data_IF_661059839463
#
_entry.id   IF_661059839463
#
_cell.length_a   1.000
_cell.length_b   1.000
_cell.length_c   1.000
_cell.angle_alpha   90.00
_cell.angle_beta   90.00
_cell.angle_gamma   90.00
#
_symmetry.space_group_name_H-M   'P 1'
#
loop_
_entity.id
_entity.type
_entity.pdbx_description
1 polymer ?
#
# COMPACT_ATOMS: atom_id res chain seq x y z
N UNK A 1 -0.62 5.17 -8.81
CA UNK A 1 -0.19 4.27 -7.73
C UNK A 1 0.97 2.73 -8.05
N UNK A 2 0.52 2.37 -8.84
CA UNK A 2 1.75 1.09 -9.60
C UNK A 2 2.89 1.19 -9.68
N UNK A 3 3.79 2.74 -9.78
CA UNK A 3 4.80 2.38 -10.27
C UNK A 3 5.44 2.96 -8.46
N UNK A 4 4.95 3.45 -7.31
CA UNK A 4 5.07 4.21 -6.10
C UNK A 4 5.13 2.88 -5.78
N UNK A 5 4.82 1.31 -5.37
CA UNK A 5 3.98 0.66 -4.88
C UNK A 5 5.60 -0.41 -5.11
N UNK A 6 5.81 -0.18 -6.05
CA UNK A 6 6.97 -0.98 -6.85
C UNK A 6 8.40 -0.42 -6.70
N UNK A 7 8.47 1.23 -5.61
CA UNK A 7 9.57 1.29 -5.10
C UNK A 7 10.13 0.96 -3.95
N UNK A 8 9.35 0.31 -3.35
CA UNK A 8 9.38 -0.19 -1.81
C UNK A 8 9.56 -1.35 -1.83
N UNK A 9 9.05 -2.35 -2.96
CA UNK A 9 9.95 -3.59 -2.87
C UNK A 9 11.33 -3.87 -3.41
N UNK A 10 11.83 -2.51 -3.78
CA UNK A 10 13.09 -2.36 -4.38
C UNK A 10 14.32 -2.21 -3.12
N UNK A 11 13.91 -1.78 -2.09
CA UNK A 11 14.28 -1.21 -0.77
C UNK A 11 14.17 -2.47 0.11
N UNK A 12 13.82 -3.71 -0.14
CA UNK A 12 14.43 -4.83 0.44
C UNK A 12 15.12 -5.22 0.50
N UNK A 13 15.69 -6.15 1.47
CA UNK A 13 16.83 -6.98 1.28
C UNK A 13 16.84 -8.05 0.77
N UNK A 14 17.36 -8.96 0.10
CA UNK A 14 17.51 -10.23 -0.49
C UNK A 14 17.00 -11.09 0.08
N UNK A 15 17.00 -11.54 1.68
CA UNK A 15 16.67 -12.66 2.15
C UNK A 15 15.39 -11.86 2.87
N UNK A 16 15.11 -10.50 2.59
CA UNK A 16 13.60 -10.10 2.97
C UNK A 16 12.65 -10.53 1.35
N UNK A 17 13.58 -10.32 0.65
CA UNK A 17 12.95 -10.74 -1.15
C UNK A 17 12.44 -12.22 -0.76
N UNK A 18 13.17 -13.10 -0.98
CA UNK A 18 13.04 -14.46 -0.46
C UNK A 18 11.96 -14.80 0.66
N UNK A 19 12.14 -14.30 1.23
CA UNK A 19 10.73 -14.80 2.62
C UNK A 19 9.70 -14.39 1.65
N UNK A 20 9.72 -13.23 1.54
CA UNK A 20 7.84 -12.65 0.40
C UNK A 20 7.92 -13.17 -0.65
N UNK A 21 8.51 -13.86 -1.09
CA UNK A 21 8.71 -14.59 -2.14
C UNK A 21 7.79 -15.96 -1.73
N UNK A 22 8.47 -16.51 -1.33
CA UNK A 22 7.89 -17.76 -0.16
C UNK A 22 6.24 -18.06 0.01
N UNK A 23 6.21 -16.93 0.84
CA UNK A 23 4.87 -16.45 1.08
C UNK A 23 4.15 -16.35 -0.29
N UNK A 24 4.21 -15.65 -1.24
CA UNK A 24 3.62 -15.13 -1.94
C UNK A 24 3.26 -16.48 -3.74
N UNK A 25 4.71 -17.42 -3.08
CA UNK A 25 3.99 -18.72 -3.62
C UNK A 25 3.25 -19.40 -3.12
N UNK A 26 2.82 -19.21 -1.68
CA UNK A 26 2.44 -20.31 -0.69
C UNK A 26 0.31 -19.33 -1.26
N UNK A 27 0.50 -18.41 -1.91
CA UNK A 27 -0.84 -17.60 -2.64
C UNK A 27 -1.47 -18.56 -3.48
N UNK A 28 0.14 -19.36 -4.08
CA UNK A 28 -0.63 -19.90 -5.84
C UNK A 28 -0.62 -18.82 -6.98
N UNK A 29 0.13 -18.05 -7.04
CA UNK A 29 -0.39 -17.06 -8.25
C UNK A 29 -0.45 -17.68 -9.44
N UNK A 30 -1.69 -17.00 -10.39
CA UNK A 30 -2.05 -17.24 -11.80
C UNK A 30 -1.25 -17.28 -12.56
N UNK A 31 -1.49 -18.19 -13.77
CA UNK A 31 -0.42 -18.29 -14.87
C UNK A 31 0.05 -17.02 -15.33
N UNK A 32 -0.48 -16.00 -15.34
CA UNK A 32 0.17 -14.52 -15.04
C UNK A 32 0.93 -13.90 -14.49
N UNK A 33 1.18 -14.64 -13.78
CA UNK A 33 2.02 -14.24 -12.06
C UNK A 33 1.12 -13.52 -11.27
N UNK A 34 -0.37 -13.26 -11.27
CA UNK A 34 -0.56 -12.37 -10.29
C UNK A 34 -1.80 -13.17 -9.26
N UNK A 35 -1.65 -12.65 -8.21
CA UNK A 35 -2.60 -13.38 -7.07
C UNK A 35 -4.18 -12.02 -6.97
N UNK A 36 -5.47 -13.02 -6.65
CA UNK A 36 -6.82 -12.78 -7.05
C UNK A 36 -6.99 -13.00 -5.95
N UNK A 37 -8.06 -11.81 -5.31
CA UNK A 37 -9.39 -12.45 -4.41
C UNK A 37 -9.31 -14.12 -4.08
N UNK A 38 -9.38 -14.57 -5.14
CA UNK A 38 -9.78 -15.82 -4.90
C UNK A 38 -8.68 -17.25 -4.48
N UNK A 39 -7.19 -16.44 -5.18
CA UNK A 39 -6.17 -16.77 -4.49
C UNK A 39 -5.93 -16.98 -3.47
N UNK A 40 -6.61 -15.22 -2.45
CA UNK A 40 -6.35 -15.56 -1.03
C UNK A 40 -7.27 -16.62 -0.57
N UNK A 41 -8.84 -16.45 -0.62
CA UNK A 41 -9.85 -17.83 -0.30
C UNK A 41 -8.95 -18.96 -0.31
N UNK A 42 -8.38 -19.46 -1.54
CA UNK A 42 -7.81 -20.56 -1.28
C UNK A 42 -7.04 -20.99 -0.69
N UNK A 43 -6.10 -20.15 -0.05
CA UNK A 43 -4.67 -20.08 0.61
C UNK A 43 -5.46 -20.10 2.03
N UNK A 44 -6.49 -19.20 2.39
CA UNK A 44 -7.08 -19.32 4.08
C UNK A 44 -7.76 -20.58 3.97
N UNK A 45 -8.77 -21.01 3.05
CA UNK A 45 -9.22 -22.21 3.50
C UNK A 45 -8.15 -23.80 3.89
N UNK A 46 -7.13 -23.64 3.21
CA UNK A 46 -6.03 -24.83 2.95
C UNK A 46 -4.89 -24.64 4.33
N UNK A 47 -5.01 -23.62 4.94
CA UNK A 47 -4.62 -23.04 5.74
C UNK A 47 -5.43 -23.18 7.41
N UNK A 48 -6.21 -22.98 7.67
CA UNK A 48 -7.70 -23.40 8.11
C UNK A 48 -7.20 -25.14 8.80
N UNK A 49 -7.04 -24.76 10.56
CA UNK A 49 -7.00 -25.80 10.87
C UNK A 49 -8.41 -25.96 11.83
N UNK A 50 -8.47 -27.27 12.54
CA UNK A 50 -9.53 -27.47 13.02
C UNK A 50 -10.40 -26.56 14.38
N UNK A 51 -9.29 -25.88 14.97
CA UNK A 51 -9.42 -25.05 15.59
C UNK A 51 -9.95 -23.46 15.09
N UNK A 52 -9.75 -23.12 14.06
CA UNK A 52 -9.94 -21.62 13.70
C UNK A 52 -11.63 -22.03 13.30
N UNK A 53 -12.27 -20.75 14.10
CA UNK A 53 -13.75 -20.58 13.52
C UNK A 53 -13.36 -20.13 12.58
N UNK A 54 -14.41 -20.72 11.16
CA UNK A 54 -14.78 -20.52 9.94
C UNK A 54 -15.35 -19.23 9.84
N UNK A 55 -16.07 -18.25 11.32
CA UNK A 55 -16.90 -17.40 11.42
C UNK A 55 -16.12 -16.23 10.48
N UNK A 56 -14.62 -15.59 10.95
CA UNK A 56 -14.15 -14.90 10.15
C UNK A 56 -13.71 -14.98 8.85
N UNK A 57 -14.13 -15.61 8.18
CA UNK A 57 -13.83 -15.68 6.68
C UNK A 57 -14.46 -15.05 5.75
N UNK A 58 -16.03 -14.92 6.50
CA UNK A 58 -17.13 -14.39 5.43
C UNK A 58 -16.55 -12.58 5.81
N UNK A 59 -16.57 -12.46 7.07
CA UNK A 59 -15.88 -10.61 7.38
C UNK A 59 -14.88 -10.47 6.69
N UNK A 60 -13.61 -11.00 6.79
CA UNK A 60 -12.50 -10.78 5.89
C UNK A 60 -12.48 -10.63 4.50
N UNK A 61 -13.76 -11.78 3.74
CA UNK A 61 -13.96 -11.43 2.58
C UNK A 61 -14.90 -10.71 2.02
N UNK A 62 -15.38 -9.98 2.96
CA UNK A 62 -16.53 -8.84 3.02
C UNK A 62 -15.95 -7.45 2.87
N UNK A 63 -14.60 -7.40 3.48
CA UNK A 63 -13.58 -6.17 3.58
C UNK A 63 -12.33 -5.99 2.40
N UNK A 64 -12.39 -7.56 2.06
CA UNK A 64 -11.95 -7.80 0.52
C UNK A 64 -12.86 -7.77 -0.66
N UNK A 65 -14.01 -7.48 -0.45
CA UNK A 65 -14.49 -7.30 -1.30
C UNK A 65 -14.95 -6.38 -2.34
N UNK A 66 -14.42 -4.90 -1.87
CA UNK A 66 -14.12 -3.75 -2.71
C UNK A 66 -12.48 -4.25 -3.65
N UNK A 67 -12.40 -4.71 -3.41
CA UNK A 67 -10.84 -5.41 -4.14
C UNK A 67 -11.16 -6.48 -5.35
N UNK A 68 -12.61 -6.80 -5.56
CA UNK A 68 -13.12 -7.27 -6.37
C UNK A 68 -12.40 -8.44 -7.83
N UNK A 69 -11.77 -7.91 -8.50
CA UNK A 69 -10.88 -8.68 -10.24
C UNK A 69 -9.74 -8.58 -9.69
N UNK A 70 -9.58 -7.54 -8.71
CA UNK A 70 -8.10 -6.51 -8.86
C UNK A 70 -6.59 -7.60 -8.83
N UNK A 71 -6.09 -7.45 -9.60
CA UNK A 71 -4.95 -8.77 -9.67
C UNK A 71 -3.62 -7.49 -8.98
N UNK A 72 -3.22 -8.40 -7.94
CA UNK A 72 -1.68 -8.26 -7.39
C UNK A 72 -0.37 -9.17 -8.17
N UNK A 73 0.64 -8.01 -8.54
CA UNK A 73 1.53 -8.89 -8.96
C UNK A 73 2.58 -8.95 -7.71
N UNK A 74 3.67 -9.57 -7.48
CA UNK A 74 4.23 -9.84 -6.64
C UNK A 74 5.49 -8.43 -5.93
N UNK A 75 5.40 -7.44 -7.12
CA UNK A 75 5.85 -5.93 -6.27
C UNK A 75 4.83 -5.52 -5.29
N UNK A 76 3.54 -5.94 -5.51
CA UNK A 76 2.49 -4.85 -5.16
C UNK A 76 1.62 -5.51 -3.79
N UNK A 77 2.17 -7.40 -4.22
CA UNK A 77 2.48 -7.85 -3.06
C UNK A 77 3.40 -7.43 -1.59
N UNK A 78 4.76 -7.27 -2.07
CA UNK A 78 5.72 -6.71 -1.14
C UNK A 78 5.73 -5.39 -0.77
N UNK A 79 4.83 -4.74 -1.33
CA UNK A 79 4.35 -3.61 -0.42
C UNK A 79 3.33 -3.50 0.45
N UNK A 80 2.35 -4.03 -0.18
CA UNK A 80 1.26 -4.21 0.56
C UNK A 80 1.64 -5.69 2.03
N UNK A 81 2.63 -6.52 2.29
CA UNK A 81 3.09 -7.17 3.34
C UNK A 81 4.13 -6.08 4.30
N UNK A 82 4.85 -5.47 3.88
CA UNK A 82 5.38 -4.24 4.26
C UNK A 82 4.70 -3.12 5.17
N UNK A 83 3.52 -3.11 4.43
CA UNK A 83 2.85 -2.07 5.20
C UNK A 83 1.93 -2.25 6.11
N UNK A 84 1.64 -3.86 6.40
CA UNK A 84 1.14 -4.51 7.48
C UNK A 84 2.15 -4.92 8.56
N UNK A 85 3.73 -4.94 7.74
CA UNK A 85 4.99 -5.67 8.47
C UNK A 85 5.10 -3.49 9.64
N UNK A 86 4.61 -2.52 9.31
CA UNK A 86 4.77 -1.07 9.64
C UNK A 86 4.13 -0.95 10.79
N UNK A 87 2.94 -2.07 11.02
CA UNK A 87 2.21 -1.52 12.08
C UNK A 87 2.87 -2.34 13.40
N UNK A 88 3.46 -3.13 13.22
CA UNK A 88 4.18 -4.30 14.00
C UNK A 88 5.91 -3.51 14.45
N UNK A 89 5.80 -2.52 14.44
CA UNK A 89 7.04 -1.60 14.92
C UNK A 89 8.64 -2.48 14.15
N UNK A 90 8.56 -2.23 13.17
CA UNK A 90 9.72 -2.85 12.92
C UNK A 90 11.15 -1.27 12.81
N UNK A 91 12.65 -1.46 13.39
CA UNK A 91 13.28 -0.59 13.92
C UNK A 91 13.85 -0.21 12.20
N UNK A 92 13.88 -0.78 11.43
CA UNK A 92 14.53 0.06 9.74
C UNK A 92 13.44 0.01 9.16
N UNK A 93 12.47 0.73 9.35
CA UNK A 93 11.59 1.62 9.14
C UNK A 93 11.89 2.78 8.03
N UNK A 94 12.68 3.43 8.72
CA UNK A 94 12.94 4.65 8.26
C UNK A 94 13.86 4.54 7.14
N UNK A 95 14.85 3.49 7.34
CA UNK A 95 16.24 3.06 6.28
C UNK A 95 15.29 2.68 4.74
N UNK A 96 14.51 2.00 4.75
CA UNK A 96 13.57 1.23 4.27
C UNK A 96 12.93 2.72 3.23
N UNK A 97 12.24 3.17 3.81
CA UNK A 97 11.62 4.67 3.35
C UNK A 97 12.21 5.65 2.80
N UNK A 98 13.40 5.61 3.25
CA UNK A 98 14.50 6.29 3.02
C UNK A 98 15.27 5.96 1.09
N UNK A 99 15.22 4.80 1.41
CA UNK A 99 16.00 3.98 -0.06
C UNK A 99 15.15 4.10 -0.84
N UNK A 100 14.11 3.37 -0.53
CA UNK A 100 12.24 3.81 -1.95
C UNK A 100 12.12 5.01 -2.17
N UNK A 101 12.55 5.91 -1.81
CA UNK A 101 12.27 7.15 -2.16
C UNK A 101 13.57 7.93 -2.71
N UNK A 102 14.69 7.15 -2.50
CA UNK A 102 15.75 7.44 -3.55
C UNK A 102 15.69 6.91 -5.41
N UNK A 103 14.57 5.56 -4.76
CA UNK A 103 14.55 4.80 -6.38
C UNK A 103 12.94 5.95 -6.91
N UNK A 104 11.96 6.33 -6.02
CA UNK A 104 11.56 7.00 -6.66
C UNK A 104 11.41 8.45 -7.41
N UNK A 105 12.40 9.10 -6.71
CA UNK A 105 12.94 10.26 -6.90
C UNK A 105 13.36 10.23 -8.09
N UNK A 106 14.07 9.08 -9.12
CA UNK A 106 15.00 8.31 -10.43
C UNK A 106 13.93 8.20 -11.04
N UNK A 107 13.20 7.87 -10.76
CA UNK A 107 12.28 6.72 -11.60
C UNK A 107 10.76 6.99 -11.82
N UNK A 108 9.94 7.58 -10.93
CA UNK A 108 8.53 7.99 -10.34
C UNK A 108 7.91 9.12 -10.39
N UNK A 109 9.03 10.36 -9.69
CA UNK A 109 8.90 11.29 -8.82
C UNK A 109 8.33 12.51 -9.74
N UNK A 110 7.31 12.92 -9.98
CA UNK A 110 6.65 13.49 -11.29
C UNK A 110 6.69 14.81 -10.51
N UNK A 111 6.16 15.97 -11.33
CA UNK A 111 5.84 17.38 -10.56
C UNK A 111 3.96 17.12 -10.72
N UNK A 112 3.43 17.43 -9.23
CA UNK A 112 2.20 16.98 -8.97
C UNK A 112 1.78 18.53 -8.22
N UNK A 113 0.23 18.57 -8.42
CA UNK A 113 -0.29 19.66 -7.89
C UNK A 113 -0.95 19.48 -6.41
N UNK A 114 -1.61 19.93 -5.75
CA UNK A 114 -2.15 20.04 -4.18
C UNK A 114 -3.66 19.02 -4.62
N UNK A 115 -4.09 19.61 -5.70
CA UNK A 115 -5.64 18.61 -5.48
C UNK A 115 -4.96 17.21 -6.27
N UNK A 116 -4.34 17.19 -7.15
CA UNK A 116 -3.81 15.77 -7.65
C UNK A 116 -3.24 15.28 -6.44
N UNK A 117 -2.30 15.38 -5.83
CA UNK A 117 -1.90 14.98 -4.48
C UNK A 117 -2.50 14.42 -3.70
N UNK A 118 -3.93 15.03 -3.14
CA UNK A 118 -5.28 14.79 -2.57
C UNK A 118 -6.04 13.55 -3.91
N UNK A 119 -6.00 13.72 -4.99
CA UNK A 119 -6.74 12.59 -5.86
C UNK A 119 -5.48 10.66 -5.49
N UNK A 120 -4.72 11.17 -5.08
CA UNK A 120 -3.81 9.86 -5.33
C UNK A 120 -4.17 9.60 -3.96
N UNK A 121 -4.04 10.39 -2.56
CA UNK A 121 -4.22 9.86 -1.71
C UNK A 121 -5.67 9.55 -1.45
N UNK A 122 -6.85 9.51 -2.71
CA UNK A 122 -8.20 8.92 -2.04
C UNK A 122 -9.31 9.72 -2.01
N UNK A 123 -8.29 11.49 -1.74
CA UNK A 123 -9.42 12.40 -1.20
C UNK A 123 -10.09 12.77 -2.50
N UNK A 124 -11.32 12.20 -2.88
CA UNK A 124 -12.42 12.16 -3.66
C UNK A 124 -13.15 13.20 -3.75
N UNK A 125 -13.52 13.98 -2.91
CA UNK A 125 -14.37 15.04 -2.85
C UNK A 125 -13.40 16.10 -2.57
N UNK A 126 -14.33 17.44 -2.98
CA UNK A 126 -13.43 18.68 -2.99
C UNK A 126 -12.66 19.04 -2.03
N UNK A 127 -11.28 19.05 -2.29
CA UNK A 127 -10.26 18.65 -1.34
C UNK A 127 -10.72 20.43 0.15
N UNK A 128 -11.32 20.17 1.34
CA UNK A 128 -11.22 20.65 2.29
C UNK A 128 -9.71 21.35 2.24
N UNK A 129 -10.24 22.93 3.09
CA UNK A 129 -9.12 23.90 3.20
C UNK A 129 -7.65 22.71 4.14
N UNK A 130 -8.62 21.96 4.89
CA UNK A 130 -7.38 21.17 5.67
C UNK A 130 -6.86 19.88 5.17
N UNK A 131 -7.89 19.16 3.90
CA UNK A 131 -6.89 18.48 2.81
C UNK A 131 -5.77 19.13 2.51
N UNK A 132 -6.13 20.36 2.13
CA UNK A 132 -5.18 20.84 0.81
C UNK A 132 -4.00 20.79 2.20
N UNK A 133 -4.19 21.89 3.34
CA UNK A 133 -3.32 22.05 4.43
C UNK A 133 -2.35 20.77 4.66
N UNK A 134 -2.66 19.39 4.55
CA UNK A 134 -2.45 18.34 4.98
C UNK A 134 -1.01 17.55 3.71
N UNK A 135 -1.30 18.25 2.65
CA UNK A 135 -1.27 17.58 1.59
C UNK A 135 0.96 18.71 1.04
N UNK A 136 0.40 20.12 1.50
CA UNK A 136 1.20 21.43 1.72
C UNK A 136 2.74 20.88 1.55
N UNK A 137 3.19 20.34 3.03
CA UNK A 137 4.32 19.92 3.27
C UNK A 137 5.11 18.79 2.68
N UNK A 138 3.94 17.96 1.92
CA UNK A 138 4.43 16.83 0.83
C UNK A 138 5.08 17.37 -0.34
N UNK A 139 4.78 18.44 -0.97
CA UNK A 139 5.48 19.04 -2.04
C UNK A 139 6.41 20.12 -2.15
N UNK A 140 7.44 19.66 -2.82
CA UNK A 140 8.51 21.04 -3.03
C UNK A 140 8.51 21.98 -3.68
N UNK A 141 9.16 22.81 -2.49
CA UNK A 141 8.37 24.46 -3.69
C UNK A 141 9.37 24.81 -4.63
N UNK A 142 10.48 24.05 -4.78
CA UNK A 142 11.74 24.36 -5.71
C UNK A 142 11.50 23.60 -7.14
N UNK A 143 10.42 22.42 -7.10
CA UNK A 143 10.22 21.69 -8.22
C UNK A 143 8.84 21.07 -8.62
N UNK A 144 8.19 21.47 -7.22
CA UNK A 144 6.76 21.08 -7.30
C UNK A 144 6.37 19.48 -7.87
N UNK A 145 7.75 18.47 -6.88
CA UNK A 145 7.84 17.04 -6.54
C UNK A 145 7.70 16.78 -5.44
N UNK A 146 6.80 15.46 -5.08
CA UNK A 146 7.25 14.94 -3.45
C UNK A 146 8.19 15.02 -2.82
N UNK A 147 8.39 15.54 -1.54
CA UNK A 147 9.39 15.36 -0.72
C UNK A 147 9.46 13.82 -0.15
N UNK A 148 9.91 13.16 0.87
CA UNK A 148 9.93 12.49 1.84
C UNK A 148 8.56 12.47 2.71
N UNK A 149 8.37 13.22 2.99
CA UNK A 149 6.84 13.56 3.69
C UNK A 149 5.55 13.21 3.13
N UNK A 150 6.13 13.23 1.95
CA UNK A 150 4.82 13.78 0.54
C UNK A 150 4.97 11.92 0.16
N UNK A 151 5.79 11.51 -0.11
CA UNK A 151 6.16 10.15 -0.24
C UNK A 151 5.59 8.66 0.80
N UNK A 152 5.87 8.86 1.92
CA UNK A 152 5.31 8.95 3.18
C UNK A 152 3.72 8.83 3.12
N UNK A 153 3.20 9.32 3.05
CA UNK A 153 1.89 10.24 3.04
C UNK A 153 1.19 9.07 2.17
N UNK A 154 1.50 8.91 0.91
CA UNK A 154 1.13 8.01 -0.44
C UNK A 154 1.32 6.60 0.17
N UNK A 155 2.16 5.80 0.77
CA UNK A 155 2.51 4.90 1.48
C UNK A 155 1.32 4.61 2.40
N UNK A 156 1.30 5.49 3.36
CA UNK A 156 -0.21 4.94 4.71
C UNK A 156 -1.35 5.38 4.24
N UNK A 157 -1.68 6.36 2.95
CA UNK A 157 -2.71 5.75 2.21
C UNK A 157 -3.88 6.97 3.06
N UNK A 158 -4.47 7.52 2.81
CA UNK A 158 -5.73 8.53 3.77
C UNK A 158 -5.96 8.36 5.28
N UNK A 159 -5.11 8.92 5.83
CA UNK A 159 -5.39 9.17 7.57
C UNK A 159 -7.18 8.70 7.36
N UNK A 160 -7.86 7.57 8.39
CA UNK A 160 -8.79 7.91 8.62
C UNK A 160 -9.60 9.00 9.32
N UNK A 161 -8.66 9.64 10.14
CA UNK A 161 -8.64 11.86 10.00
C UNK A 161 -9.88 12.28 9.24
N UNK A 162 -10.18 11.75 7.73
CA UNK A 162 -11.35 12.47 7.20
C UNK A 162 -12.44 11.24 6.70
N UNK A 163 -12.89 10.63 7.46
CA UNK A 163 -13.69 9.69 7.43
C UNK A 163 -14.78 10.30 8.46
N UNK A 164 -14.43 11.14 9.32
CA UNK A 164 -15.26 11.13 10.77
C UNK A 164 -15.85 12.71 10.52
N UNK A 165 -16.22 13.53 9.08
CA UNK A 165 -16.68 14.18 8.74
C UNK A 165 -18.61 14.30 8.24
N UNK A 166 -18.28 12.27 8.51
CA UNK A 166 -20.27 12.16 7.76
C UNK A 166 -20.58 11.36 9.64
N UNK A 167 -20.70 12.34 10.41
CA UNK A 167 -21.55 12.02 11.55
C UNK A 167 -22.18 13.60 12.39
N UNK A 168 -22.92 14.59 10.71
CA UNK A 168 -24.03 15.04 11.70
C UNK A 168 -24.79 15.58 10.52
#
# INVERSE_FOLDING_TARGET
MHKFVCALSKALTEDELVYLRAQFRLLEPNKDGSVSLENFKMALARNATDVMDESWVPDILSVMGPLGDRKMYFEEFCAAAMHILHLEAVDRWEQIVSTAFEHFEQEGNRVISDEEFCQELGITRKPSPAALSYVQDGIRNSDSKLNLTGYIKLLRGPKLIFMEESST
#
